data_IF_231093357518
#
_entry.id   IF_231093357518
#
_cell.length_a   1.000
_cell.length_b   1.000
_cell.length_c   1.000
_cell.angle_alpha   90.00
_cell.angle_beta   90.00
_cell.angle_gamma   90.00
#
_symmetry.space_group_name_H-M   'P 1'
#
loop_
_entity.id
_entity.type
_entity.pdbx_description
1 polymer ?
#
# COMPACT_ATOMS: atom_id res chain seq x y z
N UNK A 1 -19.86 8.94 -21.55
CA UNK A 1 -19.68 7.76 -20.00
C UNK A 1 -19.40 6.52 -20.87
N UNK A 2 -18.36 6.27 -20.02
CA UNK A 2 -17.47 4.82 -19.69
C UNK A 2 -18.40 3.68 -21.23
N UNK A 3 -17.70 3.64 -22.43
CA UNK A 3 -17.69 1.99 -22.99
C UNK A 3 -18.16 0.78 -22.25
N UNK A 4 -19.51 0.21 -22.02
CA UNK A 4 -19.58 -0.80 -21.60
C UNK A 4 -18.36 -2.00 -21.57
N UNK A 5 -18.19 -2.40 -21.10
CA UNK A 5 -17.16 -3.75 -20.38
C UNK A 5 -15.67 -3.14 -20.84
N UNK A 6 -15.40 -1.80 -20.63
CA UNK A 6 -14.04 -0.98 -20.73
C UNK A 6 -13.07 -1.79 -19.44
N UNK A 7 -12.00 -2.11 -19.77
CA UNK A 7 -10.95 -2.15 -18.94
C UNK A 7 -10.37 -1.33 -18.77
N UNK A 8 -9.53 -1.03 -17.50
CA UNK A 8 -8.75 0.22 -17.15
C UNK A 8 -7.85 -0.80 -15.97
N UNK A 9 -6.22 -0.39 -16.85
CA UNK A 9 -5.46 -1.63 -16.13
C UNK A 9 -4.89 -0.40 -14.89
N UNK A 10 -5.48 0.83 -14.87
CA UNK A 10 -4.44 1.66 -13.96
C UNK A 10 -4.93 1.01 -12.25
N UNK A 11 -4.03 0.71 -11.65
CA UNK A 11 -4.26 0.57 -10.03
C UNK A 11 -5.27 1.82 -9.58
N UNK A 12 -6.00 1.68 -8.82
CA UNK A 12 -6.42 2.64 -7.89
C UNK A 12 -7.40 2.04 -6.52
N UNK A 13 -7.21 2.90 -5.40
CA UNK A 13 -7.35 2.55 -3.95
C UNK A 13 -8.52 2.90 -3.47
N UNK A 14 -8.56 2.14 -2.50
CA UNK A 14 -10.15 2.34 -1.55
C UNK A 14 -10.49 3.59 -1.29
N UNK A 15 -9.33 4.31 -0.96
CA UNK A 15 -9.04 5.69 -0.48
C UNK A 15 -9.29 6.39 -1.87
N UNK A 16 -9.64 6.37 -2.63
CA UNK A 16 -9.78 6.95 -3.85
C UNK A 16 -11.01 7.55 -4.36
N UNK A 17 -11.85 6.70 -3.83
CA UNK A 17 -13.61 6.46 -4.08
C UNK A 17 -13.87 7.55 -3.57
N UNK A 18 -13.90 8.52 -2.44
CA UNK A 18 -14.37 9.79 -1.54
C UNK A 18 -14.07 11.07 -2.69
N UNK A 19 -12.72 10.78 -2.70
CA UNK A 19 -12.41 12.20 -3.54
C UNK A 19 -12.78 12.03 -5.17
N UNK A 20 -13.19 10.19 -5.59
CA UNK A 20 -13.73 10.47 -7.01
C UNK A 20 -15.57 10.99 -6.98
N UNK A 21 -15.76 10.80 -5.77
CA UNK A 21 -17.42 11.06 -5.60
C UNK A 21 -17.58 12.44 -5.48
N UNK A 22 -16.41 13.04 -4.77
CA UNK A 22 -16.98 14.63 -4.77
C UNK A 22 -16.60 15.12 -6.16
N UNK A 23 -15.37 14.84 -6.67
CA UNK A 23 -15.26 15.31 -8.10
C UNK A 23 -16.35 15.13 -9.43
N UNK A 24 -17.06 13.53 -9.39
CA UNK A 24 -18.31 13.31 -9.35
C UNK A 24 -19.56 14.18 -9.56
N UNK A 25 -19.30 14.74 -8.58
CA UNK A 25 -20.41 15.89 -8.04
C UNK A 25 -20.31 16.94 -7.99
N UNK A 26 -18.79 17.43 -8.84
CA UNK A 26 -18.59 18.58 -9.21
C UNK A 26 -18.08 20.09 -8.05
N UNK A 27 -17.67 18.69 -7.06
CA UNK A 27 -17.33 19.54 -5.64
C UNK A 27 -15.50 19.21 -5.21
N UNK A 28 -15.07 21.02 -4.60
CA UNK A 28 -13.84 20.21 -4.87
C UNK A 28 -13.25 19.43 -3.68
N UNK A 29 -12.61 18.96 -4.25
CA UNK A 29 -11.79 17.51 -3.25
C UNK A 29 -10.44 18.27 -1.93
N UNK A 30 -11.13 18.29 -0.63
CA UNK A 30 -10.39 18.44 0.50
C UNK A 30 -8.81 18.23 0.32
N UNK A 31 -7.63 19.21 0.20
CA UNK A 31 -6.45 19.14 0.23
C UNK A 31 -6.03 17.70 1.48
N UNK A 32 -6.62 17.84 2.30
CA UNK A 32 -6.20 16.61 3.41
C UNK A 32 -6.87 14.96 2.97
N UNK A 33 -7.29 14.99 1.65
CA UNK A 33 -7.76 13.86 1.54
C UNK A 33 -6.71 12.87 1.05
N UNK A 34 -6.35 11.69 1.37
CA UNK A 34 -5.07 11.16 0.72
C UNK A 34 -5.49 10.15 -0.81
N UNK A 35 -6.95 10.21 -1.22
CA UNK A 35 -6.69 9.61 -2.45
C UNK A 35 -6.60 10.80 -3.31
N UNK A 36 -7.01 10.03 -4.43
CA UNK A 36 -6.69 11.08 -6.13
C UNK A 36 -8.21 10.86 -6.73
N UNK A 37 -9.11 11.62 -7.23
CA UNK A 37 -9.88 11.37 -8.16
C UNK A 37 -9.61 10.42 -9.66
N UNK A 38 -10.22 9.51 -9.55
CA UNK A 38 -10.20 8.23 -10.51
C UNK A 38 -10.77 8.76 -12.08
N UNK A 39 -11.13 10.30 -11.60
CA UNK A 39 -12.66 10.29 -12.77
C UNK A 39 -12.16 11.11 -14.25
N UNK A 40 -10.41 11.28 -14.23
CA UNK A 40 -9.81 11.34 -15.84
C UNK A 40 -9.38 9.78 -16.43
N UNK A 41 -9.25 8.89 -15.59
CA UNK A 41 -9.39 7.15 -16.25
C UNK A 41 -10.62 7.13 -16.45
N UNK A 42 -11.52 7.49 -16.21
CA UNK A 42 -12.84 6.85 -17.15
C UNK A 42 -13.19 7.65 -18.20
N UNK A 43 -12.86 8.86 -18.27
CA UNK A 43 -12.94 9.52 -20.09
C UNK A 43 -12.25 9.16 -21.06
N UNK A 44 -11.96 8.81 -21.99
CA UNK A 44 -10.83 7.85 -22.84
C UNK A 44 -10.29 8.86 -23.39
N UNK A 45 -10.53 10.88 -23.97
CA UNK A 45 -9.50 11.26 -24.11
C UNK A 45 -8.44 11.78 -22.94
N UNK A 46 -9.21 12.05 -21.59
CA UNK A 46 -8.53 12.47 -20.59
C UNK A 46 -7.46 11.28 -20.24
N UNK A 47 -8.20 9.75 -19.83
CA UNK A 47 -7.02 8.91 -19.98
C UNK A 47 -5.79 8.33 -20.69
N UNK A 48 -5.94 8.87 -21.74
CA UNK A 48 -5.09 8.76 -22.95
C UNK A 48 -3.96 9.69 -22.63
N UNK A 49 -4.47 10.91 -21.84
CA UNK A 49 -3.15 12.03 -21.08
C UNK A 49 -2.64 11.70 -20.22
N UNK A 50 -3.55 10.97 -19.05
CA UNK A 50 -3.22 10.62 -17.58
C UNK A 50 -2.89 9.52 -17.65
N UNK A 51 -3.05 8.60 -18.36
CA UNK A 51 -2.84 7.04 -18.07
C UNK A 51 -0.94 6.72 -17.81
N UNK A 52 -0.39 7.41 -18.84
CA UNK A 52 1.12 6.78 -18.73
C UNK A 52 1.84 7.55 -17.40
N UNK A 53 1.11 8.48 -16.63
CA UNK A 53 1.63 9.61 -15.58
C UNK A 53 1.07 8.96 -14.30
N UNK A 54 0.15 7.97 -14.35
CA UNK A 54 -1.22 7.27 -13.56
C UNK A 54 -0.63 6.84 -12.11
N UNK A 55 -0.88 7.85 -11.00
CA UNK A 55 -0.51 7.35 -9.02
C UNK A 55 -1.71 6.47 -8.82
N UNK A 56 -1.88 5.78 -7.87
CA UNK A 56 -0.99 5.14 -7.48
C UNK A 56 -0.32 4.41 -7.48
N UNK A 57 1.27 3.89 -8.23
CA UNK A 57 2.01 2.48 -8.36
C UNK A 57 2.87 2.16 -7.34
N UNK A 58 2.56 3.00 -6.23
CA UNK A 58 2.77 2.56 -4.76
C UNK A 58 1.21 2.66 -3.89
N UNK A 59 1.55 1.61 -2.55
CA UNK A 59 0.75 1.92 -2.11
C UNK A 59 1.20 1.15 -0.74
N UNK A 60 0.79 1.59 0.48
CA UNK A 60 0.59 1.05 2.09
C UNK A 60 -0.38 0.19 2.31
N UNK A 61 -0.08 -0.57 3.19
CA UNK A 61 -1.62 -1.15 4.15
C UNK A 61 -0.68 -1.34 5.70
N UNK A 62 -1.37 -1.04 6.12
CA UNK A 62 -1.27 -1.45 7.59
C UNK A 62 -2.25 -2.39 8.25
N UNK A 63 -1.61 -3.38 9.09
CA UNK A 63 -2.46 -4.44 9.72
C UNK A 63 -1.87 -4.27 11.05
N UNK A 64 -3.06 -3.37 12.03
CA UNK A 64 -2.04 -3.30 13.60
C UNK A 64 -2.83 -3.97 14.22
N UNK A 65 -2.07 -5.19 14.51
CA UNK A 65 -2.28 -6.17 15.76
C UNK A 65 -2.63 -5.88 17.22
N UNK A 66 -4.01 -6.27 17.31
CA UNK A 66 -4.55 -6.10 18.72
C UNK A 66 -3.97 -6.58 19.41
N UNK A 67 -3.50 -5.47 20.53
CA UNK A 67 -3.06 -6.44 21.77
C UNK A 67 -4.23 -6.45 22.74
N UNK A 68 -4.41 -8.13 23.02
CA UNK A 68 -4.00 -8.69 24.39
C UNK A 68 -5.00 -7.73 25.85
N UNK A 69 -5.83 -6.88 25.61
CA UNK A 69 -6.37 -6.41 26.83
C UNK A 69 -8.21 -6.42 27.08
N UNK A 70 -8.40 -6.65 25.47
CA UNK A 70 -10.17 -6.82 25.36
C UNK A 70 -10.16 -8.65 25.12
N UNK A 71 -9.33 -8.93 24.41
CA UNK A 71 -9.88 -10.83 24.11
C UNK A 71 -9.83 -11.53 24.94
N UNK A 72 -10.88 -11.68 25.92
CA UNK A 72 -10.24 -12.85 26.61
C UNK A 72 -9.76 -13.93 25.82
N UNK A 73 -9.60 -14.90 27.38
CA UNK A 73 -8.90 -16.23 26.94
C UNK A 73 -9.75 -17.18 26.00
N UNK A 74 -10.82 -16.58 25.77
CA UNK A 74 -11.67 -17.49 24.79
C UNK A 74 -11.70 -16.95 23.57
N UNK A 75 -10.91 -16.29 22.84
CA UNK A 75 -10.78 -16.01 21.48
C UNK A 75 -9.15 -17.00 21.19
N UNK A 76 -9.78 -18.27 21.26
CA UNK A 76 -9.16 -18.90 20.43
C UNK A 76 -8.60 -18.88 19.24
N UNK A 77 -6.86 -19.20 18.98
CA UNK A 77 -6.06 -19.60 17.55
C UNK A 77 -6.52 -18.71 16.73
N UNK A 78 -7.47 -17.49 16.40
CA UNK A 78 -7.99 -16.77 15.16
C UNK A 78 -7.63 -15.60 15.58
N UNK A 79 -6.89 -14.66 16.41
CA UNK A 79 -7.63 -13.11 17.06
C UNK A 79 -6.04 -12.51 17.14
N UNK A 80 -4.73 -13.58 16.82
CA UNK A 80 -3.30 -12.69 16.56
C UNK A 80 -2.76 -12.44 15.11
N UNK A 81 -3.33 -11.60 14.72
CA UNK A 81 -3.25 -10.66 13.46
C UNK A 81 -2.27 -10.50 14.00
N UNK A 82 -0.50 -10.46 13.55
CA UNK A 82 0.53 -9.33 14.07
C UNK A 82 0.36 -8.27 13.23
N UNK A 83 1.16 -7.14 13.82
CA UNK A 83 0.62 -6.03 12.89
C UNK A 83 2.05 -5.97 12.41
N UNK A 84 1.61 -5.72 10.94
CA UNK A 84 1.87 -5.84 9.47
C UNK A 84 2.12 -4.29 8.69
N UNK A 85 3.12 -3.66 8.39
CA UNK A 85 3.45 -3.36 7.09
C UNK A 85 3.94 -3.62 5.85
N UNK A 86 2.89 -2.86 4.93
CA UNK A 86 3.13 -3.70 3.71
C UNK A 86 3.34 -2.34 2.75
N UNK A 87 4.33 -2.64 1.82
CA UNK A 87 4.64 -1.79 0.45
C UNK A 87 4.63 -2.63 -0.36
N UNK A 88 3.71 -1.66 -1.26
CA UNK A 88 3.38 -2.18 -2.93
C UNK A 88 4.48 -0.80 -3.79
N UNK A 89 5.60 -1.81 -4.76
CA UNK A 89 5.67 -0.56 -5.41
C UNK A 89 5.83 -1.10 -7.33
N UNK A 90 5.51 0.03 -7.96
CA UNK A 90 6.25 -0.46 -9.26
C UNK A 90 7.10 0.48 -10.28
N UNK A 91 8.14 0.12 -11.09
CA UNK A 91 9.17 1.10 -10.67
C UNK A 91 8.75 1.86 -12.00
N UNK A 92 7.48 1.88 -13.05
CA UNK A 92 6.86 1.99 -14.28
C UNK A 92 5.65 3.00 -13.62
N UNK A 93 6.07 4.20 -13.77
CA UNK A 93 4.42 4.83 -13.30
C UNK A 93 2.93 4.40 -14.45
N UNK A 94 2.12 4.06 -14.01
CA UNK A 94 0.86 3.74 -14.70
C UNK A 94 0.65 2.20 -15.00
N UNK A 95 1.95 1.08 -14.22
CA UNK A 95 1.92 0.22 -14.26
C UNK A 95 1.41 -0.24 -12.89
N UNK A 96 1.10 -1.74 -13.24
CA UNK A 96 1.04 -2.74 -11.77
C UNK A 96 2.01 -2.62 -10.97
N UNK A 97 2.13 -3.02 -9.56
CA UNK A 97 2.78 -2.84 -8.39
C UNK A 97 3.91 -4.12 -9.00
N UNK A 98 5.56 -4.23 -9.00
CA UNK A 98 6.43 -4.99 -9.44
C UNK A 98 6.82 -5.60 -8.29
N UNK A 99 7.14 -5.23 -7.49
CA UNK A 99 7.40 -5.86 -5.94
C UNK A 99 6.48 -5.42 -4.58
N UNK A 100 6.68 -6.18 -3.33
CA UNK A 100 6.29 -6.20 -2.62
C UNK A 100 6.78 -6.29 -1.40
N UNK A 101 7.37 -5.83 -0.21
CA UNK A 101 7.86 -5.29 1.08
C UNK A 101 6.26 -5.63 1.88
N UNK A 102 6.79 -7.13 3.02
CA UNK A 102 5.92 -6.63 4.26
C UNK A 102 7.02 -7.09 5.39
N UNK A 103 6.38 -6.38 6.39
CA UNK A 103 7.62 -5.75 7.84
C UNK A 103 6.43 -6.32 8.84
N UNK A 104 7.15 -7.01 9.59
CA UNK A 104 6.55 -7.49 11.20
C UNK A 104 7.55 -6.99 12.06
N UNK A 105 7.16 -5.78 12.96
CA UNK A 105 8.06 -5.06 13.48
C UNK A 105 8.24 -5.98 15.37
N UNK A 106 7.46 -7.31 15.58
CA UNK A 106 7.74 -7.60 16.24
C UNK A 106 8.39 -8.99 16.08
N UNK A 107 8.56 -9.22 15.25
CA UNK A 107 9.01 -10.71 14.17
C UNK A 107 9.91 -10.19 12.86
N UNK A 108 11.29 -9.52 13.12
CA UNK A 108 12.08 -9.34 11.90
C UNK A 108 12.44 -10.50 10.79
N UNK A 109 12.49 -11.20 11.65
CA UNK A 109 13.02 -12.46 10.68
C UNK A 109 11.69 -13.22 9.71
N UNK A 110 10.06 -12.55 9.91
CA UNK A 110 9.08 -12.52 9.11
C UNK A 110 9.11 -12.05 7.79
N UNK A 111 10.23 -11.35 7.78
CA UNK A 111 9.91 -10.06 6.53
C UNK A 111 9.75 -10.75 5.19
N UNK A 112 9.13 -10.17 4.42
CA UNK A 112 8.78 -10.90 3.66
C UNK A 112 8.98 -9.87 1.91
N UNK A 113 9.27 -10.39 1.27
CA UNK A 113 9.71 -9.73 -0.24
C UNK A 113 10.14 -11.01 -1.53
N UNK A 114 8.61 -9.95 -2.16
CA UNK A 114 8.17 -10.38 -3.51
C UNK A 114 8.94 -9.56 -5.01
N UNK A 115 8.45 -10.30 -5.79
CA UNK A 115 9.17 -9.68 -7.14
C UNK A 115 7.64 -10.35 -8.08
N UNK A 116 6.83 -9.47 -7.96
CA UNK A 116 5.30 -9.89 -7.97
C UNK A 116 4.88 -9.86 -10.27
N UNK A 117 6.13 -9.33 -11.22
CA UNK A 117 6.32 -9.20 -12.57
C UNK A 117 6.71 -11.02 -12.56
N UNK A 118 7.28 -11.37 -11.50
CA UNK A 118 7.78 -12.98 -11.85
C UNK A 118 7.02 -13.79 -11.33
N UNK A 119 6.91 -13.45 -9.76
CA UNK A 119 5.88 -14.43 -9.15
C UNK A 119 4.40 -13.37 -8.45
N UNK A 120 3.54 -13.46 -9.05
CA UNK A 120 2.15 -12.74 -8.83
C UNK A 120 1.59 -13.31 -8.14
N UNK A 121 1.69 -14.96 -7.86
CA UNK A 121 1.08 -15.77 -6.73
C UNK A 121 1.92 -15.45 -5.42
N UNK A 122 2.79 -14.93 -4.87
CA UNK A 122 3.93 -14.64 -3.55
C UNK A 122 4.28 -15.69 -3.22
N UNK A 123 4.51 -16.76 -4.20
CA UNK A 123 4.71 -18.30 -3.64
C UNK A 123 6.35 -17.99 -2.80
N UNK A 124 7.22 -17.27 -3.53
CA UNK A 124 8.66 -17.33 -3.18
C UNK A 124 9.23 -15.89 -2.60
N UNK A 125 9.72 -16.09 -1.39
CA UNK A 125 10.14 -15.11 0.12
C UNK A 125 11.33 -15.00 -0.67
N UNK A 126 11.76 -13.75 -1.07
CA UNK A 126 13.25 -13.49 -1.49
C UNK A 126 13.84 -12.59 -0.09
N UNK A 127 13.23 -12.33 0.69
CA UNK A 127 13.96 -11.36 2.31
C UNK A 127 14.89 -11.76 2.36
N UNK A 128 15.52 -12.76 2.18
CA UNK A 128 16.87 -13.74 2.85
C UNK A 128 17.96 -14.04 1.82
N UNK A 129 17.46 -13.46 0.45
CA UNK A 129 18.37 -13.95 -0.71
C UNK A 129 19.46 -12.77 -0.53
N UNK A 130 20.52 -12.70 -0.48
CA UNK A 130 21.65 -11.66 -0.85
C UNK A 130 21.72 -10.98 -1.89
N UNK A 131 21.17 -11.49 -3.16
CA UNK A 131 20.51 -10.93 -4.66
C UNK A 131 19.62 -9.52 -4.40
N UNK A 132 18.75 -10.13 -3.58
CA UNK A 132 17.89 -9.25 -3.16
C UNK A 132 18.11 -7.92 -2.43
N UNK A 133 18.78 -8.11 -1.05
CA UNK A 133 19.31 -7.32 -0.49
C UNK A 133 19.24 -5.45 -0.50
N UNK A 134 19.49 -5.13 -1.87
CA UNK A 134 19.48 -4.22 -2.29
C UNK A 134 18.07 -3.51 -2.76
N UNK A 135 16.96 -4.39 -3.44
CA UNK A 135 15.73 -4.30 -3.02
C UNK A 135 15.38 -3.72 -2.32
N UNK A 136 15.33 -5.12 -1.10
CA UNK A 136 15.03 -4.83 0.28
C UNK A 136 14.99 -3.57 0.62
N UNK A 137 16.31 -3.40 0.68
CA UNK A 137 16.32 -1.80 1.74
C UNK A 137 15.69 -0.73 1.05
N UNK A 138 16.12 -0.63 -0.33
CA UNK A 138 14.64 0.41 -1.59
C UNK A 138 13.75 0.13 -0.86
N UNK A 139 13.21 -0.61 -0.99
CA UNK A 139 11.51 -0.67 -0.24
C UNK A 139 10.99 -0.52 0.79
N UNK A 140 12.00 -0.72 2.06
CA UNK A 140 12.42 -0.12 3.07
C UNK A 140 12.32 1.32 2.98
N UNK A 141 13.02 2.14 2.99
CA UNK A 141 13.22 3.38 2.49
C UNK A 141 11.86 4.48 2.23
N UNK A 142 11.37 3.50 1.19
CA UNK A 142 9.79 4.10 0.61
C UNK A 142 9.03 3.94 1.40
N UNK A 143 9.23 2.71 1.96
CA UNK A 143 7.87 2.79 3.07
C UNK A 143 8.42 3.26 4.30
N UNK A 144 9.14 3.55 4.73
CA UNK A 144 9.58 4.27 5.94
C UNK A 144 9.23 6.04 5.70
N UNK A 145 9.33 6.51 4.85
CA UNK A 145 8.87 7.71 4.23
C UNK A 145 7.75 8.10 3.93
N UNK A 146 7.14 6.72 3.54
CA UNK A 146 5.64 6.87 3.34
C UNK A 146 4.66 6.86 4.63
N UNK A 147 5.00 6.55 5.64
CA UNK A 147 4.87 5.95 7.16
C UNK A 147 4.74 7.32 7.76
N UNK A 148 6.34 7.51 7.63
CA UNK A 148 6.34 9.36 8.20
C UNK A 148 5.41 10.18 7.98
N UNK A 149 4.98 10.03 6.57
CA UNK A 149 4.67 11.57 5.92
C UNK A 149 3.20 11.13 6.24
N UNK A 150 2.60 9.97 6.41
CA UNK A 150 1.46 9.60 7.29
C UNK A 150 1.10 9.13 8.63
N UNK A 151 2.14 9.69 9.55
CA UNK A 151 2.57 9.71 11.08
C UNK A 151 1.85 8.37 11.71
N UNK A 152 1.89 7.34 10.53
CA UNK A 152 1.18 5.93 10.42
C UNK A 152 1.91 5.36 11.84
N UNK A 153 3.13 5.25 11.50
CA UNK A 153 4.40 5.46 12.84
C UNK A 153 3.31 5.37 14.26
N UNK A 154 3.33 6.69 14.57
CA UNK A 154 2.56 7.21 15.77
C UNK A 154 1.51 6.69 16.09
N UNK A 155 0.72 6.42 14.97
CA UNK A 155 -0.87 5.87 15.30
C UNK A 155 -0.59 4.79 15.73
N UNK A 156 0.68 3.80 15.63
CA UNK A 156 0.63 2.32 15.85
C UNK A 156 1.38 1.95 17.26
N UNK A 157 0.40 1.40 18.47
CA UNK A 157 0.86 0.55 19.76
C UNK A 157 2.26 0.50 19.51
N UNK A 158 2.47 -0.24 18.36
CA UNK A 158 3.76 -0.82 18.44
C UNK A 158 5.33 -0.17 18.09
N UNK A 159 4.89 0.93 17.74
CA UNK A 159 5.87 2.05 17.67
C UNK A 159 6.07 2.71 18.25
N UNK A 160 5.06 3.27 19.83
CA UNK A 160 5.11 3.78 20.61
C UNK A 160 6.28 3.87 21.71
N UNK A 161 6.98 5.02 21.73
CA UNK A 161 8.63 4.91 22.43
C UNK A 161 9.80 4.41 21.79
N UNK A 162 9.20 3.82 20.40
CA UNK A 162 10.71 3.13 19.82
C UNK A 162 11.64 4.55 19.28
N UNK A 163 12.34 3.93 18.83
CA UNK A 163 13.00 5.07 17.98
C UNK A 163 12.44 5.15 16.59
N UNK A 164 12.07 5.98 15.68
CA UNK A 164 11.00 5.33 14.54
C UNK A 164 12.36 5.45 13.76
N UNK A 165 12.20 5.01 12.15
CA UNK A 165 13.26 5.13 11.14
C UNK A 165 13.91 6.21 10.76
N UNK A 166 14.48 6.60 10.27
CA UNK A 166 15.44 7.56 10.32
C UNK A 166 16.19 8.65 11.47
#
# INVERSE_FOLDING_TARGET
LIKRNTVIDQTVLNVDIAPTLLDFAGLEVPPYMQGISFMPLLDAAQRAEVAPFWWPNHFAYVYLGLKDDAVSEAASDVARIPTCMVWRTGESVGTQPDAKLTEYPQWKEWTELFRLDDDPEETANLANGPKYAPLLQKLREEMDDHMMDLSLYQRSPVYRGTALPH
#
